data_IF_829291565987
#
_entry.id   IF_829291565987
#
_cell.length_a   1.000
_cell.length_b   1.000
_cell.length_c   1.000
_cell.angle_alpha   90.00
_cell.angle_beta   90.00
_cell.angle_gamma   90.00
#
_symmetry.space_group_name_H-M   'P 1'
#
loop_
_entity.id
_entity.type
_entity.pdbx_description
1 polymer ?
#
# COMPACT_ATOMS: atom_id res chain seq x y z
N UNK A 1 -20.50 -18.04 10.93
CA UNK A 1 -19.31 -19.42 10.11
C UNK A 1 -18.70 -20.26 10.98
N UNK A 2 -19.15 -21.17 11.23
CA UNK A 2 -18.35 -22.50 11.79
C UNK A 2 -16.75 -22.18 11.27
N UNK A 3 -15.68 -22.61 11.92
CA UNK A 3 -14.63 -22.82 11.44
C UNK A 3 -14.06 -23.46 10.64
N UNK A 4 -14.77 -24.79 9.99
CA UNK A 4 -14.56 -25.83 9.02
C UNK A 4 -14.98 -25.58 7.98
N UNK A 5 -16.21 -23.87 7.73
CA UNK A 5 -15.96 -23.23 6.41
C UNK A 5 -14.85 -22.17 6.25
N UNK A 6 -14.33 -21.76 7.31
CA UNK A 6 -13.37 -21.28 6.85
C UNK A 6 -11.79 -21.45 6.34
N UNK A 7 -11.72 -22.94 6.24
CA UNK A 7 -10.60 -23.83 6.09
C UNK A 7 -10.67 -24.68 4.90
N UNK A 8 -9.92 -24.82 4.28
CA UNK A 8 -10.23 -25.85 3.31
C UNK A 8 -10.66 -27.47 3.90
N UNK A 9 -11.15 -28.15 3.14
CA UNK A 9 -11.73 -29.59 4.00
C UNK A 9 -10.60 -30.64 4.43
N UNK A 10 -9.25 -30.35 3.42
CA UNK A 10 -8.70 -31.17 3.23
C UNK A 10 -7.19 -30.97 4.59
N UNK A 11 -7.32 -29.91 4.38
CA UNK A 11 -6.13 -28.97 6.17
C UNK A 11 -6.92 -29.75 7.50
N UNK A 12 -8.56 -29.42 7.54
CA UNK A 12 -8.98 -30.10 8.80
C UNK A 12 -8.63 -31.54 8.93
N UNK A 13 -9.34 -32.49 7.96
CA UNK A 13 -9.06 -34.26 7.71
C UNK A 13 -7.23 -34.01 8.14
N UNK A 14 -6.61 -33.65 7.64
CA UNK A 14 -4.71 -34.01 8.00
C UNK A 14 -5.02 -33.95 9.28
N UNK A 15 -5.35 -32.37 10.23
CA UNK A 15 -5.00 -32.32 12.15
C UNK A 15 -5.89 -33.28 12.52
N UNK A 16 -6.99 -33.91 12.24
CA UNK A 16 -7.76 -34.57 12.87
C UNK A 16 -7.16 -36.18 13.12
N UNK A 17 -6.51 -36.77 11.48
CA UNK A 17 -5.55 -37.95 11.97
C UNK A 17 -4.17 -37.57 12.62
N UNK A 18 -4.00 -36.31 13.16
CA UNK A 18 -2.81 -36.14 14.26
C UNK A 18 -2.98 -36.25 15.89
N UNK A 19 -2.57 -36.98 16.23
CA UNK A 19 -2.74 -37.61 17.96
C UNK A 19 -1.82 -35.97 18.52
N UNK A 20 -2.76 -35.81 19.71
CA UNK A 20 -2.27 -34.92 20.97
C UNK A 20 -0.83 -35.49 21.67
N UNK A 21 0.00 -34.46 21.74
CA UNK A 21 1.25 -35.30 22.62
C UNK A 21 1.05 -35.29 24.09
N UNK A 22 1.44 -36.12 24.40
CA UNK A 22 1.70 -35.68 26.26
C UNK A 22 3.11 -35.47 26.75
N UNK A 23 3.41 -34.79 27.97
CA UNK A 23 4.24 -33.93 28.52
C UNK A 23 5.84 -34.49 28.09
N UNK A 24 5.38 -36.27 28.05
CA UNK A 24 6.91 -36.54 28.09
C UNK A 24 7.29 -36.86 26.53
N UNK A 25 6.15 -37.25 25.83
CA UNK A 25 6.51 -36.69 23.93
C UNK A 25 6.99 -35.62 23.64
N UNK A 26 6.43 -34.43 24.12
CA UNK A 26 6.95 -33.08 23.81
C UNK A 26 8.21 -33.22 24.08
N UNK A 27 9.17 -33.66 25.57
CA UNK A 27 10.84 -33.51 25.94
C UNK A 27 10.98 -34.48 24.69
N UNK A 28 10.87 -35.85 24.33
CA UNK A 28 11.60 -36.45 23.65
C UNK A 28 11.52 -35.55 22.03
N UNK A 29 10.65 -35.02 21.81
CA UNK A 29 10.86 -34.46 20.50
C UNK A 29 11.69 -33.39 20.84
N UNK A 30 11.30 -32.65 22.04
CA UNK A 30 12.52 -31.40 21.81
C UNK A 30 13.92 -31.57 21.81
N UNK A 31 14.14 -33.04 22.78
CA UNK A 31 15.35 -33.47 22.47
C UNK A 31 16.05 -34.03 21.23
N UNK A 32 15.16 -34.44 20.63
CA UNK A 32 15.69 -35.16 18.89
C UNK A 32 16.18 -33.78 18.20
N UNK A 33 15.08 -33.02 17.86
CA UNK A 33 15.68 -32.10 17.24
C UNK A 33 16.35 -30.71 17.91
N UNK A 34 17.12 -30.74 19.22
CA UNK A 34 18.78 -30.08 19.79
C UNK A 34 19.25 -31.32 19.27
N UNK A 35 19.59 -32.49 19.17
CA UNK A 35 20.29 -33.43 18.92
C UNK A 35 20.42 -33.49 16.97
N UNK A 36 19.92 -33.31 16.66
CA UNK A 36 20.15 -32.85 15.18
C UNK A 36 20.49 -31.54 15.03
N UNK A 37 20.06 -30.47 15.74
CA UNK A 37 20.86 -29.36 15.61
C UNK A 37 22.02 -29.18 15.56
N UNK A 38 22.57 -29.34 16.85
CA UNK A 38 23.87 -30.14 17.10
C UNK A 38 24.59 -30.80 15.68
N UNK A 39 24.01 -32.01 15.17
CA UNK A 39 24.53 -32.55 14.29
C UNK A 39 24.76 -31.84 13.15
N UNK A 40 23.51 -30.81 12.74
CA UNK A 40 23.87 -29.93 11.53
C UNK A 40 25.01 -29.02 11.73
N UNK A 41 25.32 -28.52 12.59
CA UNK A 41 26.09 -27.60 13.06
C UNK A 41 27.73 -28.16 13.59
N UNK A 42 27.77 -29.38 13.24
CA UNK A 42 28.91 -30.12 13.46
C UNK A 42 29.04 -30.76 11.90
N UNK A 43 28.35 -30.94 10.80
CA UNK A 43 28.39 -31.21 9.79
C UNK A 43 28.98 -29.71 8.82
N UNK A 44 28.51 -28.70 9.31
CA UNK A 44 28.61 -27.23 8.73
C UNK A 44 30.14 -26.70 9.13
N UNK A 45 30.92 -27.45 10.40
CA UNK A 45 31.87 -27.30 10.80
C UNK A 45 33.30 -28.31 10.33
N UNK A 46 32.74 -29.03 9.08
CA UNK A 46 33.29 -30.38 8.56
C UNK A 46 33.77 -31.54 9.20
N UNK A 47 32.79 -31.52 10.25
CA UNK A 47 33.07 -33.39 10.92
C UNK A 47 32.77 -33.93 10.21
N UNK A 48 32.84 -35.49 10.44
CA UNK A 48 32.93 -36.77 9.71
C UNK A 48 31.00 -36.65 10.02
N UNK A 49 31.14 -37.07 8.34
CA UNK A 49 29.56 -37.41 7.73
C UNK A 49 28.52 -38.41 8.61
N UNK A 50 29.57 -39.96 8.70
CA UNK A 50 29.57 -40.70 9.56
C UNK A 50 28.33 -40.63 10.58
N UNK A 51 26.80 -41.13 10.26
CA UNK A 51 25.59 -41.20 11.05
C UNK A 51 25.37 -39.52 11.71
N UNK A 52 25.65 -38.56 11.43
CA UNK A 52 25.43 -37.12 11.66
C UNK A 52 23.76 -36.63 10.93
N UNK A 53 24.02 -37.41 9.24
CA UNK A 53 23.12 -36.85 8.69
C UNK A 53 21.48 -37.76 9.27
N UNK A 54 21.74 -38.68 9.65
CA UNK A 54 20.64 -39.60 10.38
C UNK A 54 20.12 -39.18 11.53
N UNK A 55 20.95 -38.27 12.21
CA UNK A 55 20.12 -37.51 13.11
C UNK A 55 19.82 -36.11 13.04
N UNK A 56 20.20 -35.27 11.77
CA UNK A 56 19.34 -34.57 11.18
C UNK A 56 17.85 -35.19 10.28
N UNK A 57 17.99 -35.83 9.61
CA UNK A 57 16.44 -36.60 9.15
C UNK A 57 15.93 -37.17 10.27
N UNK A 58 16.62 -37.11 11.54
CA UNK A 58 15.34 -37.77 12.52
C UNK A 58 14.62 -36.06 13.00
N UNK A 59 15.65 -35.66 13.49
CA UNK A 59 15.61 -33.97 13.74
C UNK A 59 14.55 -33.46 13.07
N UNK A 60 14.29 -33.41 11.76
CA UNK A 60 13.46 -32.90 10.94
C UNK A 60 11.85 -33.75 10.93
N UNK A 61 12.13 -34.78 11.06
CA UNK A 61 11.05 -35.75 11.15
C UNK A 61 10.15 -35.27 12.88
N UNK A 62 11.21 -35.60 13.99
CA UNK A 62 10.55 -34.60 15.34
C UNK A 62 10.06 -33.97 15.02
N UNK A 63 10.60 -32.61 14.40
CA UNK A 63 10.25 -31.26 14.27
C UNK A 63 8.56 -31.24 13.64
N UNK A 64 8.66 -31.90 12.24
CA UNK A 64 7.17 -32.20 11.50
C UNK A 64 6.45 -32.85 12.37
N UNK A 65 6.34 -33.82 13.72
CA UNK A 65 5.55 -34.56 14.25
C UNK A 65 5.22 -33.22 15.20
N UNK A 66 5.89 -32.31 15.71
CA UNK A 66 5.94 -31.53 16.69
C UNK A 66 5.22 -30.26 16.36
N UNK A 67 5.04 -29.91 15.17
CA UNK A 67 4.64 -28.74 14.83
C UNK A 67 2.79 -29.57 14.03
N UNK A 68 2.95 -30.82 13.47
CA UNK A 68 2.03 -30.91 13.05
C UNK A 68 0.68 -31.60 14.29
N UNK A 69 1.13 -32.03 15.46
CA UNK A 69 0.11 -31.98 16.80
C UNK A 69 -0.12 -30.85 17.46
N UNK A 70 0.34 -29.45 16.92
CA UNK A 70 -0.19 -28.63 18.05
C UNK A 70 -0.92 -27.37 16.92
N UNK A 71 -0.55 -27.49 15.29
CA UNK A 71 -1.45 -26.62 14.77
C UNK A 71 -3.27 -26.63 15.04
N UNK A 72 -3.43 -27.86 15.77
CA UNK A 72 -5.42 -27.41 16.61
C UNK A 72 -5.14 -26.04 17.48
N UNK A 73 -4.07 -25.85 17.98
CA UNK A 73 -3.93 -25.05 19.17
C UNK A 73 -3.58 -23.69 18.44
N UNK A 74 -2.64 -23.27 17.24
CA UNK A 74 -2.86 -22.15 16.12
C UNK A 74 -4.41 -21.84 16.13
N UNK A 75 -4.97 -22.86 15.44
CA UNK A 75 -6.78 -22.14 15.06
C UNK A 75 -7.20 -21.79 15.98
N UNK A 76 -7.30 -22.45 17.66
CA UNK A 76 -7.73 -22.29 18.62
C UNK A 76 -7.78 -20.31 18.68
N UNK A 77 -6.26 -20.21 18.49
CA UNK A 77 -5.79 -18.89 19.02
C UNK A 77 -6.08 -18.40 18.07
N UNK A 78 -5.62 -18.35 16.58
CA UNK A 78 -6.50 -17.42 15.59
C UNK A 78 -7.50 -17.09 15.93
N UNK A 79 -8.47 -18.24 16.27
CA UNK A 79 -10.37 -17.85 16.39
C UNK A 79 -10.59 -17.05 17.10
N UNK A 80 -9.89 -16.92 18.22
CA UNK A 80 -10.10 -15.44 18.99
C UNK A 80 -9.62 -14.10 18.79
N UNK A 81 -8.61 -14.21 17.84
CA UNK A 81 -8.00 -12.92 16.98
C UNK A 81 -9.56 -12.04 16.05
N UNK A 82 -9.62 -10.71 16.56
CA UNK A 82 -10.48 -10.30 15.44
C UNK A 82 -9.77 -10.16 13.90
N UNK A 83 -10.55 -10.30 13.17
CA UNK A 83 -9.48 -10.39 11.88
C UNK A 83 -9.98 -9.41 11.09
N UNK A 84 -9.28 -8.82 10.20
CA UNK A 84 -9.47 -8.02 9.35
C UNK A 84 -9.94 -8.40 8.47
N UNK A 85 -10.83 -7.30 7.22
CA UNK A 85 -11.64 -6.86 6.28
C UNK A 85 -10.94 -7.58 4.87
N UNK A 86 -9.19 -7.54 5.18
CA UNK A 86 -8.40 -7.81 3.87
C UNK A 86 -8.02 -8.97 4.12
N UNK A 87 -8.08 -9.68 5.40
CA UNK A 87 -6.94 -11.02 5.43
C UNK A 87 -7.83 -11.99 5.69
N UNK A 88 -7.44 -12.97 5.00
CA UNK A 88 -8.58 -14.01 5.58
C UNK A 88 -7.79 -15.03 6.44
N UNK A 89 -9.26 -15.48 6.91
CA UNK A 89 -8.66 -16.24 7.91
C UNK A 89 -7.97 -17.66 7.80
N UNK A 90 -7.49 -18.37 7.11
CA UNK A 90 -6.22 -19.01 6.58
C UNK A 90 -4.64 -18.18 6.60
N UNK A 91 -4.74 -16.87 6.14
CA UNK A 91 -3.46 -16.50 6.40
C UNK A 91 -3.29 -16.37 7.93
N UNK A 92 -4.17 -15.61 8.59
CA UNK A 92 -4.17 -15.75 10.65
C UNK A 92 -3.75 -17.09 10.78
N UNK A 93 -4.11 -17.96 10.11
CA UNK A 93 -3.38 -19.47 10.79
C UNK A 93 -2.14 -19.86 10.61
N UNK A 94 -1.44 -19.84 9.14
CA UNK A 94 -0.37 -19.67 8.31
C UNK A 94 0.73 -19.06 9.10
N UNK A 95 0.29 -17.61 9.58
CA UNK A 95 0.80 -16.87 10.22
C UNK A 95 1.06 -17.08 11.59
N UNK A 96 0.40 -18.08 12.25
CA UNK A 96 0.45 -18.35 13.25
C UNK A 96 1.26 -19.72 13.54
N UNK A 97 0.89 -20.50 12.28
CA UNK A 97 2.00 -21.61 12.15
C UNK A 97 3.46 -21.72 12.05
N UNK A 98 3.84 -20.09 11.36
CA UNK A 98 5.03 -19.41 11.23
C UNK A 98 5.59 -19.19 12.96
N UNK A 99 4.81 -18.28 13.64
CA UNK A 99 4.71 -18.54 15.39
C UNK A 99 5.02 -19.68 16.05
N UNK A 100 4.38 -20.65 15.50
CA UNK A 100 4.49 -21.97 16.34
C UNK A 100 5.48 -22.50 16.04
N UNK A 101 6.12 -22.35 14.83
CA UNK A 101 7.60 -23.14 14.21
C UNK A 101 8.69 -22.43 14.80
N UNK A 102 8.64 -21.11 15.21
CA UNK A 102 9.44 -20.71 15.35
C UNK A 102 9.46 -20.45 17.53
N UNK A 103 8.51 -21.16 17.96
CA UNK A 103 8.10 -21.69 19.44
C UNK A 103 8.76 -22.99 19.50
N UNK A 104 9.01 -23.72 18.51
CA UNK A 104 9.66 -24.85 18.84
C UNK A 104 11.31 -24.83 18.86
N UNK A 105 11.54 -23.89 17.61
CA UNK A 105 12.94 -23.58 18.17
C UNK A 105 13.25 -23.26 19.07
N UNK A 106 12.72 -22.60 20.25
CA UNK A 106 13.62 -21.90 21.20
C UNK A 106 12.54 -22.50 22.31
N UNK A 107 12.20 -23.42 22.52
CA UNK A 107 10.83 -24.13 23.33
C UNK A 107 12.74 -25.21 24.27
N UNK A 108 12.26 -24.62 25.10
CA UNK A 108 13.28 -25.28 26.63
C UNK A 108 12.68 -26.44 27.09
N UNK A 109 12.80 -27.71 27.11
CA UNK A 109 11.81 -28.54 27.90
C UNK A 109 12.50 -28.69 29.34
N UNK A 110 13.73 -28.42 29.35
CA UNK A 110 14.87 -28.39 31.09
C UNK A 110 13.39 -27.65 32.20
N UNK A 111 12.63 -26.47 31.66
CA UNK A 111 11.75 -25.42 32.71
C UNK A 111 10.81 -26.08 33.02
N UNK A 112 10.43 -27.38 32.52
CA UNK A 112 9.08 -28.36 33.02
C UNK A 112 8.02 -27.59 32.83
N UNK A 113 7.78 -26.39 31.97
CA UNK A 113 6.15 -25.96 31.82
C UNK A 113 5.55 -26.92 30.29
N UNK A 114 4.35 -26.66 29.75
CA UNK A 114 4.04 -26.98 28.81
C UNK A 114 4.26 -26.53 27.79
N UNK A 115 4.45 -27.41 26.73
CA UNK A 115 4.92 -26.55 25.52
C UNK A 115 3.32 -25.30 25.12
N UNK A 116 2.58 -25.83 25.27
CA UNK A 116 1.26 -24.97 24.95
C UNK A 116 1.51 -23.65 25.54
N UNK A 117 1.39 -23.49 26.72
CA UNK A 117 2.02 -21.97 27.69
C UNK A 117 2.95 -21.22 26.91
N UNK A 118 3.86 -22.19 26.44
CA UNK A 118 5.32 -21.20 25.47
C UNK A 118 4.57 -20.61 24.42
N UNK A 119 4.31 -21.13 23.50
CA UNK A 119 3.64 -21.07 22.33
C UNK A 119 2.47 -20.35 21.91
N UNK A 120 1.99 -19.99 23.02
CA UNK A 120 0.68 -19.28 22.76
C UNK A 120 0.89 -17.87 22.41
N UNK A 121 2.59 -17.26 23.11
CA UNK A 121 2.63 -16.28 23.36
C UNK A 121 3.18 -15.73 21.81
N UNK A 122 4.34 -16.53 21.38
CA UNK A 122 4.58 -16.67 19.84
C UNK A 122 3.98 -16.97 18.67
N UNK A 123 2.74 -17.63 19.08
CA UNK A 123 1.37 -17.64 17.78
C UNK A 123 0.94 -15.87 17.95
N UNK A 124 0.61 -15.82 18.96
CA UNK A 124 -0.70 -14.27 19.12
C UNK A 124 0.75 -13.15 18.29
N UNK A 125 1.81 -13.36 18.89
CA UNK A 125 2.62 -12.01 18.28
C UNK A 125 3.29 -12.22 16.79
N UNK A 126 2.81 -13.51 16.18
CA UNK A 126 3.28 -13.55 14.79
C UNK A 126 1.78 -13.12 14.16
N UNK A 127 0.92 -13.58 14.28
CA UNK A 127 -0.87 -13.01 13.61
C UNK A 127 -0.67 -11.82 13.87
N UNK A 128 -0.08 -11.18 15.35
CA UNK A 128 -0.56 -10.04 15.89
C UNK A 128 0.29 -8.95 14.78
N UNK A 129 1.60 -9.73 14.96
CA UNK A 129 2.68 -8.59 14.09
C UNK A 129 1.99 -8.98 12.18
N UNK A 130 1.83 -10.00 12.07
CA UNK A 130 1.32 -9.99 10.54
C UNK A 130 0.06 -8.84 10.06
N UNK A 131 -0.97 -8.82 11.19
CA UNK A 131 -1.95 -7.80 10.93
C UNK A 131 -1.71 -6.42 10.32
N UNK A 132 -0.35 -6.18 11.46
CA UNK A 132 -0.05 -4.67 11.58
C UNK A 132 0.91 -4.41 10.13
N UNK A 133 1.28 -5.40 9.42
CA UNK A 133 1.73 -5.55 8.12
C UNK A 133 1.52 -5.93 7.15
N UNK A 134 0.55 -6.59 7.08
CA UNK A 134 -0.15 -7.22 5.39
C UNK A 134 -1.69 -6.46 5.71
N UNK A 135 -2.35 -6.08 6.88
CA UNK A 135 -3.59 -5.79 6.99
C UNK A 135 -4.37 -4.75 6.25
N UNK A 136 -3.51 -4.15 5.88
CA UNK A 136 -3.79 -2.54 5.10
C UNK A 136 -3.61 -2.37 4.05
N UNK A 137 -4.06 -2.29 3.00
CA UNK A 137 -3.74 -2.10 1.42
C UNK A 137 -2.65 -0.79 1.56
N UNK A 138 -2.93 0.42 2.57
CA UNK A 138 -1.81 1.32 2.55
C UNK A 138 -1.06 0.97 3.97
N UNK A 139 0.05 0.45 3.67
CA UNK A 139 0.67 -0.20 4.58
C UNK A 139 1.16 0.96 5.28
N UNK A 140 1.24 1.06 6.89
CA UNK A 140 1.79 1.95 7.57
C UNK A 140 3.23 1.50 8.66
N UNK A 141 4.08 2.05 8.98
CA UNK A 141 5.04 1.66 9.80
C UNK A 141 4.40 0.63 10.97
N UNK A 142 5.21 -0.12 11.43
CA UNK A 142 4.08 -1.32 12.60
C UNK A 142 4.21 -0.71 13.48
N UNK A 143 5.23 0.23 13.75
CA UNK A 143 4.77 1.17 15.73
C UNK A 143 3.78 1.86 15.59
N UNK A 144 3.59 2.33 14.22
CA UNK A 144 2.52 3.34 14.17
C UNK A 144 1.25 2.52 13.71
N UNK A 145 1.29 1.61 13.16
CA UNK A 145 -0.37 0.50 13.16
C UNK A 145 -0.32 -0.18 14.16
N UNK A 146 0.52 -0.60 15.30
CA UNK A 146 0.23 -1.11 16.49
C UNK A 146 -0.65 0.27 17.44
N UNK A 147 -0.13 1.17 18.12
CA UNK A 147 -0.59 2.10 18.01
C UNK A 147 -1.99 2.30 17.77
N UNK A 148 -1.89 2.69 16.48
CA UNK A 148 -3.59 2.89 16.19
C UNK A 148 -4.40 1.79 16.77
N UNK A 149 -4.16 0.42 16.48
CA UNK A 149 -5.26 -0.45 17.06
C UNK A 149 -5.35 -0.46 18.50
N UNK A 150 -4.06 0.00 19.02
CA UNK A 150 -4.00 -0.20 20.45
C UNK A 150 -5.60 1.03 21.23
N UNK A 151 -5.33 1.94 20.20
CA UNK A 151 -6.17 3.72 20.58
C UNK A 151 -7.46 3.02 20.43
N UNK A 152 -7.84 2.39 19.21
CA UNK A 152 -9.12 2.00 18.64
C UNK A 152 -10.13 1.28 19.47
N UNK A 153 -9.00 0.14 19.91
CA UNK A 153 -9.59 -0.55 20.88
C UNK A 153 -9.85 -0.03 22.36
N UNK A 154 -9.15 0.89 22.89
CA UNK A 154 -9.45 1.35 24.08
C UNK A 154 -10.41 2.21 23.77
N UNK A 155 -11.00 3.20 22.74
CA UNK A 155 -12.07 3.33 22.08
C UNK A 155 -13.38 2.63 22.06
N UNK A 156 -13.13 1.68 22.26
CA UNK A 156 -14.12 0.40 22.01
C UNK A 156 -14.64 0.17 20.34
N UNK A 157 -13.76 0.66 19.69
CA UNK A 157 -13.79 0.33 18.13
C UNK A 157 -14.19 1.72 17.65
N UNK A 158 -14.85 2.38 17.84
CA UNK A 158 -15.30 3.63 17.59
C UNK A 158 -14.23 4.52 16.91
N UNK A 159 -13.62 5.11 15.75
CA UNK A 159 -12.44 5.76 15.38
C UNK A 159 -13.05 7.40 15.31
N UNK A 160 -14.31 7.49 15.72
CA UNK A 160 -14.40 9.39 16.24
C UNK A 160 -13.69 9.68 17.82
N UNK A 161 -13.57 8.46 18.09
CA UNK A 161 -13.34 9.19 19.48
C UNK A 161 -11.63 9.00 19.66
N UNK A 162 -10.61 8.95 18.73
CA UNK A 162 -9.29 8.99 18.52
C UNK A 162 -8.98 10.44 18.34
N UNK A 163 -7.65 10.68 18.83
CA UNK A 163 -7.11 11.78 17.88
C UNK A 163 -7.27 11.97 16.51
N UNK A 164 -8.14 13.40 16.50
CA UNK A 164 -7.46 13.55 14.74
C UNK A 164 -6.75 13.08 14.01
N UNK A 165 -5.47 13.02 14.18
CA UNK A 165 -4.05 13.05 13.46
C UNK A 165 -4.37 10.79 13.26
N UNK A 166 -4.58 10.39 14.29
CA UNK A 166 -4.78 8.62 14.63
C UNK A 166 -6.41 8.59 13.86
N UNK A 167 -7.08 9.13 13.61
CA UNK A 167 -8.43 9.16 13.15
C UNK A 167 -8.25 9.06 11.65
N UNK A 168 -7.21 10.12 11.18
CA UNK A 168 -7.40 10.14 9.92
C UNK A 168 -6.12 9.27 9.54
N UNK A 169 -4.91 8.68 9.72
CA UNK A 169 -4.33 7.74 9.53
C UNK A 169 -5.10 6.10 9.21
N UNK A 170 -6.01 6.26 10.78
CA UNK A 170 -6.66 5.01 10.20
C UNK A 170 -8.04 5.21 9.38
N UNK A 171 -8.52 6.26 8.95
CA UNK A 171 -9.20 6.84 7.69
C UNK A 171 -8.13 6.21 6.22
N UNK A 172 -6.54 6.41 6.18
CA UNK A 172 -6.29 6.27 4.97
C UNK A 172 -5.66 4.41 4.99
N UNK A 173 -5.59 3.96 6.35
CA UNK A 173 -5.45 2.56 6.03
C UNK A 173 -6.57 1.71 5.90
N UNK A 174 -7.89 2.97 5.33
CA UNK A 174 -9.01 1.87 5.08
C UNK A 174 -9.74 1.88 3.58
N UNK A 175 -9.62 1.24 3.02
CA UNK A 175 -10.18 1.44 1.57
C UNK A 175 -11.15 0.68 1.41
N UNK A 176 -11.58 1.92 0.57
CA UNK A 176 -13.03 2.09 0.02
C UNK A 176 -13.44 1.09 -1.06
N UNK A 177 -13.91 0.04 -1.62
CA UNK A 177 -14.18 -0.44 -2.47
C UNK A 177 -14.91 0.34 -3.75
N UNK A 178 -14.66 1.17 -4.82
CA UNK A 178 -15.14 1.45 -5.60
C UNK A 178 -16.51 0.61 -6.80
N UNK A 179 -16.33 -0.65 -6.90
CA UNK A 179 -16.92 -1.90 -7.11
C UNK A 179 -18.06 -2.28 -6.78
N UNK A 180 -18.43 -2.13 -5.52
CA UNK A 180 -19.62 -2.09 -4.54
C UNK A 180 -20.79 -1.77 -5.40
N UNK A 181 -21.74 -2.46 -5.48
CA UNK A 181 -23.22 -2.45 -6.21
C UNK A 181 -23.77 -1.54 -5.63
N UNK A 182 -24.42 -0.53 -6.06
CA UNK A 182 -24.70 0.86 -5.37
C UNK A 182 -26.68 0.10 -5.28
N UNK A 183 -26.81 -0.33 -4.18
CA UNK A 183 -28.30 -0.71 -3.81
C UNK A 183 -28.73 1.06 -3.01
N UNK A 184 -29.75 1.55 -3.46
CA UNK A 184 -30.43 2.60 -3.58
C UNK A 184 -30.51 3.26 -2.24
N UNK A 185 -30.35 2.91 -1.03
CA UNK A 185 -30.92 2.51 0.44
C UNK A 185 -29.48 2.29 1.74
N UNK A 186 -28.50 2.24 1.35
CA UNK A 186 -27.63 1.99 2.42
C UNK A 186 -26.52 3.10 2.79
N UNK A 187 -26.35 3.30 3.77
CA UNK A 187 -25.21 4.23 4.13
C UNK A 187 -24.09 3.48 4.41
N UNK A 188 -23.06 4.27 3.86
CA UNK A 188 -21.04 3.67 3.40
C UNK A 188 -21.02 3.43 1.89
N UNK A 189 -22.12 3.73 0.77
CA UNK A 189 -21.84 3.84 -0.35
C UNK A 189 -20.40 4.99 -0.74
N UNK A 190 -19.28 4.79 -1.61
CA UNK A 190 -18.47 5.20 -2.04
C UNK A 190 -19.29 6.42 -2.88
N UNK A 191 -18.63 7.60 -2.50
CA UNK A 191 -19.35 9.03 -3.18
C UNK A 191 -18.83 8.80 -4.81
N UNK A 192 -19.86 9.11 -6.21
CA UNK A 192 -18.49 9.44 -7.44
C UNK A 192 -17.64 10.04 -6.78
N UNK A 193 -16.50 9.82 -7.98
CA UNK A 193 -15.34 10.96 -7.14
C UNK A 193 -15.40 11.66 -9.13
N UNK A 194 -15.55 13.13 -8.82
CA UNK A 194 -15.45 13.71 -9.77
C UNK A 194 -13.98 13.63 -11.12
N UNK A 195 -13.93 13.44 -12.06
CA UNK A 195 -13.22 13.50 -12.72
C UNK A 195 -12.12 15.40 -13.01
N UNK A 196 -11.21 15.36 -12.82
CA UNK A 196 -10.42 16.63 -13.02
C UNK A 196 -9.98 16.87 -13.99
N UNK A 197 -10.28 15.79 -15.35
CA UNK A 197 -10.02 16.40 -16.10
C UNK A 197 -10.63 17.64 -17.05
N UNK A 198 -10.53 18.06 -18.03
CA UNK A 198 -11.19 19.70 -18.46
C UNK A 198 -11.74 19.73 -18.92
N UNK A 199 -12.91 20.38 -18.78
CA UNK A 199 -14.02 20.39 -19.12
C UNK A 199 -14.10 20.61 -20.34
N UNK A 200 -15.06 20.09 -21.60
CA UNK A 200 -15.12 20.21 -23.05
C UNK A 200 -15.69 21.41 -23.39
N UNK A 201 -16.99 21.87 -22.31
CA UNK A 201 -16.71 23.15 -23.09
C UNK A 201 -15.74 24.45 -22.72
N UNK A 202 -15.05 24.44 -21.95
CA UNK A 202 -14.17 25.48 -21.37
C UNK A 202 -12.98 24.86 -22.75
N UNK A 203 -12.36 23.51 -22.66
CA UNK A 203 -11.80 23.48 -23.84
C UNK A 203 -12.21 23.98 -25.08
N UNK A 204 -13.28 23.73 -25.75
CA UNK A 204 -13.82 24.28 -26.77
C UNK A 204 -13.76 25.39 -26.87
N UNK A 205 -14.05 26.80 -26.06
CA UNK A 205 -13.83 27.92 -25.90
C UNK A 205 -12.65 28.22 -25.74
N UNK A 206 -11.88 27.62 -25.36
CA UNK A 206 -10.35 27.86 -25.47
C UNK A 206 -9.63 27.75 -26.84
N UNK A 207 -9.54 27.05 -27.44
CA UNK A 207 -9.47 27.10 -28.77
C UNK A 207 -10.09 27.36 -29.75
N UNK A 208 -11.55 28.39 -29.39
CA UNK A 208 -12.03 28.84 -30.14
C UNK A 208 -11.45 30.48 -30.21
N UNK A 209 -11.42 30.65 -29.51
CA UNK A 209 -10.10 32.19 -28.33
C UNK A 209 -9.01 31.83 -29.16
N UNK A 210 -8.24 30.76 -29.13
CA UNK A 210 -6.98 30.77 -29.71
C UNK A 210 -6.73 31.02 -31.20
N UNK A 211 -8.17 30.07 -31.81
CA UNK A 211 -8.56 30.42 -33.43
C UNK A 211 -8.78 31.82 -33.74
N UNK A 212 -9.08 32.58 -33.08
CA UNK A 212 -9.69 34.12 -32.81
C UNK A 212 -8.54 34.96 -32.76
N UNK A 213 -7.39 34.52 -31.67
CA UNK A 213 -6.22 35.17 -31.77
C UNK A 213 -5.33 35.08 -32.86
N UNK A 214 -5.03 33.72 -33.55
CA UNK A 214 -3.80 33.70 -34.85
C UNK A 214 -5.19 34.22 -35.82
N UNK A 215 -5.97 34.21 -36.12
CA UNK A 215 -6.52 35.17 -37.35
C UNK A 215 -6.30 36.28 -37.14
N UNK A 216 -6.52 36.92 -35.69
CA UNK A 216 -5.95 38.84 -35.92
C UNK A 216 -4.78 38.50 -36.03
N UNK A 217 -3.64 37.83 -35.71
CA UNK A 217 -2.33 37.99 -35.39
C UNK A 217 -1.78 37.51 -36.77
N UNK A 218 -2.20 36.75 -37.71
CA UNK A 218 -2.12 36.27 -39.14
C UNK A 218 -2.49 37.78 -40.10
N UNK A 219 -3.56 38.51 -39.14
CA UNK A 219 -3.78 39.96 -40.35
C UNK A 219 -2.60 40.91 -40.40
N UNK A 220 -1.83 41.01 -39.25
CA UNK A 220 -0.69 41.87 -38.91
C UNK A 220 0.19 41.72 -40.08
N UNK A 221 0.95 43.06 -40.29
CA UNK A 221 1.62 42.85 -41.03
C UNK A 221 3.51 41.82 -41.15
N UNK A 222 3.92 41.17 -41.60
CA UNK A 222 4.98 39.88 -41.23
C UNK A 222 6.11 40.14 -40.39
N UNK A 223 6.48 41.63 -40.00
CA UNK A 223 6.91 41.98 -39.01
C UNK A 223 6.60 42.33 -37.85
N UNK A 224 5.57 43.03 -37.26
CA UNK A 224 4.46 43.08 -36.39
C UNK A 224 4.25 41.84 -35.58
N UNK A 225 3.82 40.72 -36.87
CA UNK A 225 3.40 39.52 -36.35
C UNK A 225 4.56 38.56 -35.79
N UNK A 226 5.77 38.75 -36.25
CA UNK A 226 6.88 37.78 -35.63
C UNK A 226 7.02 38.40 -34.27
N UNK A 227 7.21 39.76 -34.14
CA UNK A 227 7.11 40.74 -32.91
C UNK A 227 6.47 40.22 -31.78
N UNK A 228 4.81 40.16 -32.05
CA UNK A 228 4.05 39.96 -31.21
C UNK A 228 4.15 37.92 -30.82
N UNK A 229 4.25 37.16 -31.79
CA UNK A 229 4.70 35.55 -31.50
C UNK A 229 5.40 35.16 -30.54
N UNK A 230 6.51 36.36 -31.05
CA UNK A 230 8.10 36.19 -30.24
C UNK A 230 8.05 36.27 -28.43
N UNK A 231 7.48 37.75 -28.96
CA UNK A 231 6.72 38.16 -27.59
C UNK A 231 5.95 37.59 -26.43
N UNK A 232 4.96 36.61 -26.94
CA UNK A 232 3.98 36.03 -26.01
C UNK A 232 3.98 34.37 -26.27
N UNK A 233 5.03 34.33 -27.03
CA UNK A 233 5.15 32.72 -27.24
C UNK A 233 4.03 32.32 -27.87
N UNK A 234 3.13 32.90 -28.75
CA UNK A 234 2.09 32.27 -29.27
C UNK A 234 2.60 30.72 -30.06
N UNK A 235 3.51 30.50 -30.83
CA UNK A 235 3.85 29.34 -31.33
C UNK A 235 4.04 28.26 -30.31
N UNK A 236 3.91 27.84 -29.77
CA UNK A 236 4.58 27.24 -28.54
C UNK A 236 5.84 27.62 -27.77
N UNK A 237 6.61 28.38 -27.89
CA UNK A 237 7.92 28.61 -27.67
C UNK A 237 7.71 29.52 -26.21
N UNK A 238 8.51 29.34 -25.27
CA UNK A 238 8.86 30.78 -24.05
C UNK A 238 8.62 32.25 -24.55
N UNK A 239 7.97 33.03 -23.98
CA UNK A 239 7.84 34.38 -24.03
C UNK A 239 9.12 34.91 -23.70
N UNK A 240 9.55 35.69 -25.04
CA UNK A 240 10.91 36.41 -25.15
C UNK A 240 10.97 37.72 -24.25
N UNK A 241 11.68 38.07 -23.86
CA UNK A 241 12.30 39.59 -23.79
C UNK A 241 12.17 41.05 -24.81
N UNK A 242 11.60 42.13 -24.66
CA UNK A 242 11.99 43.11 -26.05
C UNK A 242 13.50 43.03 -26.47
N UNK A 243 14.62 42.46 -25.59
CA UNK A 243 15.75 42.47 -25.94
C UNK A 243 16.33 41.06 -27.06
N UNK A 244 15.35 40.24 -26.45
CA UNK A 244 15.73 38.55 -26.99
C UNK A 244 14.70 38.66 -28.55
N UNK A 245 14.01 39.50 -28.65
CA UNK A 245 12.74 39.62 -29.64
C UNK A 245 13.64 41.25 -30.80
N UNK A 246 14.12 41.75 -29.89
CA UNK A 246 15.31 42.67 -31.08
C UNK A 246 16.39 42.43 -31.70
N UNK A 247 16.95 40.92 -30.72
CA UNK A 247 17.80 40.37 -31.85
C UNK A 247 17.31 39.62 -33.11
N UNK A 248 16.11 39.04 -32.59
CA UNK A 248 15.31 38.25 -34.09
C UNK A 248 15.11 38.97 -35.17
N UNK A 249 14.88 39.84 -35.21
CA UNK A 249 13.74 40.91 -35.64
C UNK A 249 15.05 41.83 -36.27
N UNK A 250 16.23 41.82 -35.91
CA UNK A 250 17.39 42.81 -36.32
C UNK A 250 17.13 44.28 -36.34
N UNK A 251 15.99 44.83 -34.78
CA UNK A 251 15.80 46.32 -34.27
C UNK A 251 16.90 46.35 -32.54
N UNK A 252 16.66 47.73 -32.33
CA UNK A 252 16.82 47.91 -31.10
C UNK A 252 15.74 47.27 -30.26
N UNK A 253 16.17 47.69 -28.83
CA UNK A 253 15.31 46.97 -27.82
C UNK A 253 13.89 48.15 -27.94
N UNK A 254 14.00 49.29 -28.19
CA UNK A 254 13.41 50.25 -27.53
C UNK A 254 12.51 50.28 -28.90
N UNK A 255 13.36 50.50 -30.12
CA UNK A 255 12.50 50.27 -31.25
C UNK A 255 11.56 49.22 -31.21
N UNK A 256 11.53 48.10 -30.74
CA UNK A 256 10.39 46.69 -30.82
C UNK A 256 9.61 47.11 -29.58
N UNK A 257 10.25 47.57 -28.66
CA UNK A 257 9.00 47.94 -27.34
C UNK A 257 7.55 48.95 -28.02
N UNK A 258 8.40 49.84 -28.78
CA UNK A 258 7.49 50.88 -29.61
C UNK A 258 6.85 50.20 -30.33
N UNK A 259 7.19 49.05 -31.30
CA UNK A 259 6.62 48.49 -32.34
C UNK A 259 5.33 47.69 -31.65
N UNK A 260 5.43 46.73 -30.35
CA UNK A 260 4.69 46.18 -29.88
C UNK A 260 3.69 47.03 -29.57
N UNK A 261 4.30 47.53 -28.73
CA UNK A 261 2.90 48.63 -28.08
C UNK A 261 1.95 49.34 -29.38
N UNK A 262 2.83 49.56 -29.97
CA UNK A 262 2.04 50.08 -31.36
C UNK A 262 0.66 48.97 -32.06
N UNK A 263 1.56 47.88 -32.20
CA UNK A 263 0.39 47.13 -32.55
C UNK A 263 -0.29 46.42 -31.94
N UNK A 264 -0.27 46.21 -30.44
CA UNK A 264 -1.34 46.09 -29.44
C UNK A 264 -2.89 47.50 -29.47
N UNK A 265 -1.94 48.48 -29.71
CA UNK A 265 -2.99 49.85 -29.48
C UNK A 265 -3.75 49.45 -30.91
N UNK A 266 -3.03 49.13 -31.76
CA UNK A 266 -3.97 48.49 -33.06
C UNK A 266 -5.17 47.93 -33.32
N UNK A 267 -4.41 46.39 -32.57
CA UNK A 267 -5.36 45.58 -32.12
C UNK A 267 -6.54 46.03 -31.53
N UNK A 268 -6.87 46.82 -30.59
CA UNK A 268 -7.23 47.06 -29.67
C UNK A 268 -8.00 47.84 -30.35
N UNK A 269 -7.40 49.35 -30.95
CA UNK A 269 -8.61 50.40 -31.47
C UNK A 269 -9.72 49.61 -32.54
N UNK A 270 -8.72 48.63 -33.57
CA UNK A 270 -9.43 47.86 -34.46
C UNK A 270 -10.60 46.83 -33.82
N UNK A 271 -9.94 45.79 -33.15
CA UNK A 271 -11.10 44.41 -33.06
C UNK A 271 -10.95 45.07 -31.57
N UNK A 272 -10.65 45.75 -30.70
CA UNK A 272 -11.01 45.51 -28.89
C UNK A 272 -12.55 45.94 -29.21
N UNK A 273 -13.93 45.94 -29.80
CA UNK A 273 -15.42 45.75 -29.56
C UNK A 273 -15.25 44.14 -29.78
N UNK A 274 -14.99 43.55 -30.75
CA UNK A 274 -15.04 41.89 -30.70
C UNK A 274 -14.63 41.24 -29.78
N UNK A 275 -13.09 42.07 -29.41
CA UNK A 275 -12.32 41.18 -27.74
C UNK A 275 -13.46 41.19 -26.63
N UNK A 276 -14.10 42.37 -26.53
CA UNK A 276 -15.09 42.26 -25.12
C UNK A 276 -16.07 41.73 -24.80
N UNK A 277 -16.63 41.24 -26.25
CA UNK A 277 -18.06 40.81 -26.29
C UNK A 277 -18.30 39.53 -26.38
N UNK A 278 -16.72 38.41 -26.75
CA UNK A 278 -16.11 37.43 -26.44
C UNK A 278 -15.65 36.78 -25.03
N UNK A 279 -15.86 37.58 -23.99
CA UNK A 279 -15.33 37.09 -22.94
C UNK A 279 -16.64 37.46 -21.79
#
# INVERSE_FOLDING_TARGET
MPVAERLAPTYLDGLARVSLLTAAEERDLAQRIEKGARARHALEEGADESGLEVLVADAERARTRFLTANLRLVISIANRIARPPTMDFADLVQEGNIGLDHAIDKFDWRRGYKFSTYATWWIRQSISRAIDQQASLIRPPSDRAARIRAHLKAAGGDPARLDPRDAALHRLMRVDYLDRPRDSSEAGQPEPVPDAGPDPAETASDRHLAGQLRALVDGLPDRDRRAIIARFGLDGREPMTYAGVAGEIGMTTEATRQLVMRTLKHLRDEHGHELTAAA
#
